data_IF_631319227049
#
_entry.id   IF_631319227049
#
_cell.length_a   1.000
_cell.length_b   1.000
_cell.length_c   1.000
_cell.angle_alpha   90.00
_cell.angle_beta   90.00
_cell.angle_gamma   90.00
#
_symmetry.space_group_name_H-M   'P 1'
#
loop_
_entity.id
_entity.type
_entity.pdbx_description
1 polymer ?
#
# COMPACT_ATOMS: atom_id res chain seq x y z
N UNK A 1 28.56 -32.10 -5.80
CA UNK A 1 28.87 -31.38 -4.46
C UNK A 1 27.68 -30.64 -4.36
N UNK A 2 26.15 -31.25 -3.05
CA UNK A 2 25.51 -30.22 -2.70
C UNK A 2 25.59 -28.68 -2.01
N UNK A 3 25.70 -27.65 -2.74
CA UNK A 3 26.21 -26.46 -1.56
C UNK A 3 25.05 -26.22 -1.45
N UNK A 4 24.52 -26.71 -0.15
CA UNK A 4 24.05 -26.53 0.65
C UNK A 4 24.18 -25.33 1.30
N UNK A 5 24.52 -23.80 1.26
CA UNK A 5 25.36 -23.05 1.95
C UNK A 5 24.66 -21.94 1.45
N UNK A 6 25.00 -20.85 2.40
CA UNK A 6 24.24 -19.30 2.45
C UNK A 6 24.70 -18.65 0.80
N UNK A 7 23.81 -18.60 0.19
CA UNK A 7 23.79 -17.67 -1.04
C UNK A 7 23.42 -16.65 -0.81
N UNK A 8 25.18 -15.63 -1.45
CA UNK A 8 24.56 -14.05 -1.34
C UNK A 8 24.56 -13.94 -2.94
N UNK A 9 24.30 -12.19 -2.95
CA UNK A 9 24.18 -11.48 -3.94
C UNK A 9 24.73 -11.61 -5.21
N UNK A 10 26.41 -11.75 -5.16
CA UNK A 10 26.75 -12.27 -6.20
C UNK A 10 26.34 -13.87 -6.98
N UNK A 11 26.12 -15.29 -6.26
CA UNK A 11 25.66 -15.97 -6.44
C UNK A 11 24.70 -16.02 -7.30
N UNK A 12 23.62 -14.93 -7.19
CA UNK A 12 22.16 -14.41 -8.13
C UNK A 12 22.86 -13.99 -9.19
N UNK A 13 23.89 -13.10 -9.42
CA UNK A 13 24.68 -12.49 -10.59
C UNK A 13 25.20 -13.88 -11.65
N UNK A 14 26.49 -14.23 -10.78
CA UNK A 14 27.20 -15.00 -11.62
C UNK A 14 26.67 -16.62 -11.76
N UNK A 15 25.51 -17.12 -10.93
CA UNK A 15 25.51 -18.68 -11.16
C UNK A 15 24.30 -19.09 -10.71
N UNK A 16 23.12 -18.24 -11.12
CA UNK A 16 21.89 -18.62 -10.69
C UNK A 16 20.82 -19.80 -11.28
N UNK A 17 21.87 -20.60 -11.71
CA UNK A 17 21.25 -22.19 -11.80
C UNK A 17 21.32 -22.86 -11.07
N UNK A 18 22.61 -22.50 -10.16
CA UNK A 18 23.20 -23.36 -8.74
C UNK A 18 22.36 -22.86 -7.64
N UNK A 19 21.29 -21.91 -7.76
CA UNK A 19 20.64 -21.18 -6.57
C UNK A 19 19.04 -22.68 -6.19
N UNK A 20 18.52 -22.85 -5.03
CA UNK A 20 17.90 -23.53 -4.69
C UNK A 20 16.48 -22.47 -5.02
N UNK A 21 16.76 -21.85 -6.54
CA UNK A 21 15.11 -21.01 -6.69
C UNK A 21 13.86 -22.00 -6.42
N UNK A 22 12.80 -21.17 -6.12
CA UNK A 22 11.47 -21.34 -6.15
C UNK A 22 11.05 -21.76 -8.02
N UNK A 23 10.81 -23.00 -8.51
CA UNK A 23 10.64 -23.31 -9.75
C UNK A 23 8.85 -23.53 -9.93
N UNK A 24 8.49 -22.75 -11.11
CA UNK A 24 6.96 -22.95 -11.81
C UNK A 24 7.07 -23.89 -13.09
N UNK A 25 6.11 -24.94 -12.94
CA UNK A 25 6.17 -25.43 -14.59
C UNK A 25 5.18 -24.63 -15.32
N UNK A 26 5.26 -24.56 -16.80
CA UNK A 26 4.39 -24.56 -17.77
C UNK A 26 4.79 -25.47 -18.84
N UNK A 27 3.86 -25.48 -19.45
CA UNK A 27 3.72 -26.58 -20.97
C UNK A 27 3.64 -25.13 -22.37
N UNK A 28 4.07 -25.82 -23.54
CA UNK A 28 4.04 -25.02 -24.53
C UNK A 28 2.74 -24.16 -24.88
N UNK A 29 2.46 -23.16 -24.88
CA UNK A 29 0.96 -22.54 -25.01
C UNK A 29 0.19 -23.05 -24.29
N UNK A 30 0.35 -23.13 -22.94
CA UNK A 30 -0.96 -23.55 -21.70
C UNK A 30 -0.44 -21.89 -21.20
N UNK A 31 -1.64 -21.76 -20.35
CA UNK A 31 -1.89 -20.20 -19.77
C UNK A 31 -1.78 -21.02 -18.26
N UNK A 32 -1.12 -20.22 -16.98
CA UNK A 32 -1.12 -20.56 -15.68
C UNK A 32 -2.13 -19.47 -14.90
N UNK A 33 -2.44 -19.59 -14.52
CA UNK A 33 -3.26 -18.44 -13.43
C UNK A 33 -2.22 -18.69 -12.08
N UNK A 34 -1.59 -17.35 -12.27
CA UNK A 34 -0.36 -17.34 -10.37
C UNK A 34 -0.86 -16.04 -9.46
N UNK A 35 -0.85 -16.40 -8.18
CA UNK A 35 -0.93 -15.53 -7.26
C UNK A 35 -0.22 -14.76 -6.90
N UNK A 36 0.30 -13.93 -6.43
CA UNK A 36 1.05 -13.21 -5.69
C UNK A 36 0.47 -12.49 -4.68
N UNK A 37 0.98 -12.64 -3.66
CA UNK A 37 1.12 -11.90 -2.42
C UNK A 37 2.47 -11.37 -1.79
N UNK A 38 1.99 -10.15 -1.47
CA UNK A 38 2.81 -9.50 -0.86
C UNK A 38 2.76 -9.79 0.30
N UNK A 39 3.03 -10.51 1.35
CA UNK A 39 3.26 -10.68 2.55
C UNK A 39 4.25 -9.87 3.59
N UNK A 40 5.25 -9.02 3.00
CA UNK A 40 5.94 -8.67 3.68
C UNK A 40 5.99 -7.26 4.35
N UNK A 41 7.02 -6.85 5.47
CA UNK A 41 7.00 -6.15 6.43
C UNK A 41 6.77 -4.05 5.81
N UNK A 42 7.26 -4.03 4.72
CA UNK A 42 7.68 -3.07 4.20
C UNK A 42 8.28 -2.60 2.89
N UNK A 43 8.59 -3.70 2.28
CA UNK A 43 8.94 -3.29 0.91
C UNK A 43 7.89 -3.10 -0.41
N UNK A 44 8.16 -2.43 -1.14
CA UNK A 44 7.70 -2.47 -2.55
C UNK A 44 8.38 -3.42 -3.56
N UNK A 45 7.66 -4.42 -4.10
CA UNK A 45 8.15 -5.35 -5.10
C UNK A 45 8.27 -5.19 -6.61
N UNK A 46 8.64 -5.05 -6.91
CA UNK A 46 8.52 -4.97 -8.76
C UNK A 46 8.70 -6.28 -9.31
N UNK A 47 8.14 -6.62 -9.96
CA UNK A 47 8.11 -8.26 -10.61
C UNK A 47 7.83 -8.47 -11.95
N UNK A 48 9.03 -8.92 -12.34
CA UNK A 48 8.70 -9.50 -13.73
C UNK A 48 9.11 -10.74 -14.52
N UNK A 49 8.92 -11.37 -15.74
CA UNK A 49 9.41 -12.66 -16.36
C UNK A 49 9.61 -12.51 -17.32
N UNK A 50 11.11 -12.65 -17.90
CA UNK A 50 11.69 -13.01 -19.02
C UNK A 50 10.76 -13.43 -20.29
N UNK A 51 10.71 -12.12 -21.38
CA UNK A 51 9.84 -13.21 -22.56
C UNK A 51 8.44 -13.45 -22.72
N UNK A 52 7.68 -13.02 -21.09
CA UNK A 52 6.36 -12.71 -20.97
C UNK A 52 6.40 -11.84 -20.39
N UNK A 53 4.25 -11.68 -20.33
CA UNK A 53 3.80 -10.61 -19.87
C UNK A 53 2.56 -11.03 -19.03
N UNK A 54 2.38 -9.90 -18.10
CA UNK A 54 1.36 -10.93 -16.70
C UNK A 54 0.38 -9.68 -17.47
N UNK A 55 -0.71 -10.95 -17.40
CA UNK A 55 -2.33 -10.34 -17.99
C UNK A 55 -3.14 -10.07 -16.40
N UNK A 56 -2.66 -9.59 -15.51
CA UNK A 56 -3.91 -9.11 -14.30
C UNK A 56 -5.29 -9.47 -14.45
N UNK A 57 -5.83 -10.54 -13.72
CA UNK A 57 -7.45 -10.97 -13.77
C UNK A 57 -8.04 -10.70 -12.21
N UNK A 58 -7.60 -10.88 -11.68
CA UNK A 58 -8.24 -10.21 -10.29
C UNK A 58 -7.24 -9.60 -9.40
N UNK A 59 -7.56 -8.67 -8.40
CA UNK A 59 -6.73 -7.80 -7.53
C UNK A 59 -7.88 -8.09 -5.86
N UNK A 60 -6.88 -7.56 -4.77
CA UNK A 60 -7.42 -8.37 -3.62
C UNK A 60 -8.43 -9.16 -3.76
N UNK A 61 -8.90 -10.32 -4.22
CA UNK A 61 -9.92 -11.22 -4.17
C UNK A 61 -10.77 -11.13 -5.57
N UNK A 62 -11.09 -9.62 -6.22
CA UNK A 62 -12.13 -9.10 -6.98
C UNK A 62 -11.62 -9.52 -8.21
N UNK A 63 -12.10 -9.51 -9.09
CA UNK A 63 -12.16 -9.89 -10.24
C UNK A 63 -11.62 -8.63 -11.12
N UNK A 64 -11.20 -8.11 -12.21
CA UNK A 64 -11.10 -6.94 -12.96
C UNK A 64 -11.04 -7.16 -14.53
N UNK A 65 -11.11 -6.18 -14.95
CA UNK A 65 -11.36 -6.68 -16.45
C UNK A 65 -9.59 -6.76 -16.83
N UNK A 66 -9.57 -8.04 -18.04
CA UNK A 66 -8.10 -8.59 -18.22
C UNK A 66 -7.34 -7.31 -18.67
N UNK A 67 -5.78 -6.89 -17.89
CA UNK A 67 -4.94 -5.68 -18.11
C UNK A 67 -3.87 -6.23 -18.64
N UNK A 68 -3.15 -6.58 -19.95
CA UNK A 68 -1.91 -6.78 -20.18
C UNK A 68 -0.91 -5.83 -19.40
N UNK A 69 0.78 -6.53 -19.27
CA UNK A 69 1.47 -5.30 -18.50
C UNK A 69 2.84 -6.36 -18.60
N UNK A 70 3.69 -5.65 -18.59
CA UNK A 70 5.18 -6.28 -19.16
C UNK A 70 5.48 -6.35 -17.56
N UNK A 71 5.67 -5.65 -16.53
CA UNK A 71 5.87 -5.84 -14.89
C UNK A 71 4.78 -5.25 -14.27
N UNK A 72 4.98 -5.67 -12.55
CA UNK A 72 4.01 -5.32 -11.53
C UNK A 72 4.43 -5.05 -10.12
N UNK A 73 4.16 -3.96 -10.11
CA UNK A 73 4.65 -3.75 -8.56
C UNK A 73 3.55 -4.39 -7.49
N UNK A 74 4.04 -4.77 -6.56
CA UNK A 74 3.19 -5.33 -5.45
C UNK A 74 3.49 -4.48 -4.07
N UNK A 75 2.75 -3.87 -3.52
CA UNK A 75 2.89 -3.46 -2.36
C UNK A 75 2.18 -4.62 -0.70
N UNK A 76 2.45 -3.94 0.16
CA UNK A 76 2.60 -4.93 1.22
C UNK A 76 1.08 -5.02 1.57
N UNK A 77 0.09 -5.89 1.85
CA UNK A 77 -1.26 -6.50 1.93
C UNK A 77 -1.90 -6.42 0.41
N UNK A 78 -0.91 -6.31 -0.72
CA UNK A 78 -2.05 -6.58 -1.67
C UNK A 78 -1.41 -7.67 -2.41
N UNK A 79 -2.72 -8.21 -3.00
CA UNK A 79 -3.18 -9.74 -3.91
C UNK A 79 -3.00 -9.16 -5.30
N UNK A 80 -2.70 -10.04 -6.57
CA UNK A 80 -3.28 -10.27 -7.81
C UNK A 80 -3.13 -11.26 -8.39
N UNK A 81 -4.04 -11.63 -9.25
CA UNK A 81 -3.83 -12.74 -9.57
C UNK A 81 -3.56 -12.43 -11.46
N UNK A 82 -2.65 -13.19 -11.79
CA UNK A 82 -2.07 -13.06 -13.08
C UNK A 82 -1.69 -13.99 -13.56
N UNK A 83 -2.60 -14.04 -14.96
CA UNK A 83 -2.77 -14.85 -16.35
C UNK A 83 -0.98 -14.95 -16.99
N UNK A 84 -0.34 -16.30 -16.77
CA UNK A 84 1.35 -15.95 -17.64
C UNK A 84 0.81 -16.82 -18.59
N UNK A 85 1.05 -16.83 -20.05
CA UNK A 85 0.79 -17.47 -21.39
C UNK A 85 2.16 -18.04 -21.65
N UNK A 86 1.68 -19.43 -21.86
CA UNK A 86 3.32 -20.19 -22.60
C UNK A 86 3.49 -19.89 -24.10
N UNK A 87 4.31 -19.59 -24.00
CA UNK A 87 5.04 -19.86 -25.58
C UNK A 87 5.15 -19.97 -26.27
N UNK A 88 4.39 -20.44 -27.00
CA UNK A 88 4.48 -21.56 -28.39
C UNK A 88 5.39 -22.19 -28.98
N UNK A 89 6.44 -21.35 -29.08
CA UNK A 89 8.19 -21.24 -29.50
C UNK A 89 8.77 -21.11 -28.14
N UNK A 90 9.23 -21.36 -27.40
CA UNK A 90 9.89 -21.44 -26.58
C UNK A 90 11.46 -21.20 -27.06
N UNK A 91 12.37 -20.56 -26.97
CA UNK A 91 13.94 -20.49 -27.38
C UNK A 91 14.94 -21.11 -26.07
N UNK A 92 14.18 -21.37 -24.82
CA UNK A 92 15.20 -21.53 -23.36
C UNK A 92 13.66 -22.56 -22.98
N UNK A 93 14.38 -23.26 -22.14
CA UNK A 93 14.04 -24.03 -21.15
C UNK A 93 13.56 -23.26 -20.09
N UNK A 94 14.34 -22.43 -19.47
CA UNK A 94 14.00 -22.16 -18.47
C UNK A 94 13.89 -20.41 -18.35
N UNK A 95 13.24 -19.50 -17.97
CA UNK A 95 12.89 -18.03 -18.03
C UNK A 95 12.78 -17.94 -16.33
N UNK A 96 13.46 -17.01 -16.43
CA UNK A 96 13.60 -16.07 -14.88
C UNK A 96 12.54 -15.04 -14.88
N UNK A 97 12.05 -15.05 -13.58
CA UNK A 97 10.91 -14.53 -12.60
C UNK A 97 12.24 -13.43 -12.59
N UNK A 98 12.08 -12.13 -12.06
CA UNK A 98 12.94 -11.15 -11.13
C UNK A 98 12.27 -10.29 -10.56
N UNK A 99 12.80 -10.41 -9.37
CA UNK A 99 11.82 -9.19 -8.27
C UNK A 99 12.90 -8.31 -7.44
N UNK A 100 12.53 -7.20 -7.61
CA UNK A 100 13.49 -5.86 -7.20
C UNK A 100 12.60 -5.01 -6.13
N UNK A 101 13.28 -4.92 -5.04
CA UNK A 101 12.83 -3.61 -4.07
C UNK A 101 12.89 -2.23 -4.74
N UNK A 102 11.90 -1.34 -4.73
CA UNK A 102 11.94 -0.07 -5.66
C UNK A 102 12.78 0.74 -4.87
N UNK A 103 13.54 0.58 -3.55
CA UNK A 103 14.17 1.77 -2.98
C UNK A 103 15.67 2.02 -3.76
N UNK A 104 15.54 3.39 -3.87
CA UNK A 104 16.70 4.01 -4.50
C UNK A 104 17.39 4.92 -3.42
N UNK A 105 17.23 4.94 -2.42
CA UNK A 105 17.84 6.11 -1.70
C UNK A 105 17.64 5.53 0.00
N UNK A 106 18.40 5.46 0.52
CA UNK A 106 18.54 4.95 2.34
C UNK A 106 18.11 6.59 2.76
N UNK A 107 17.92 5.86 4.30
CA UNK A 107 17.60 7.06 5.31
C UNK A 107 18.50 8.53 5.73
N UNK A 108 20.08 7.87 4.99
CA UNK A 108 20.73 9.22 4.94
C UNK A 108 21.16 9.56 3.84
N UNK A 109 19.78 9.58 3.20
CA UNK A 109 19.63 9.77 1.49
C UNK A 109 21.27 9.92 0.50
N UNK A 110 21.85 8.50 1.07
CA UNK A 110 22.52 8.20 0.10
C UNK A 110 21.86 7.21 -0.83
N UNK A 111 22.65 6.98 -1.88
CA UNK A 111 22.15 5.63 -3.36
C UNK A 111 21.64 4.54 -2.50
N UNK A 112 20.95 3.89 -2.82
CA UNK A 112 20.38 2.43 -2.50
C UNK A 112 20.91 1.29 -3.41
N UNK A 113 21.43 0.42 -3.49
CA UNK A 113 21.15 -0.34 -4.56
C UNK A 113 19.71 -1.58 -4.37
N UNK A 114 18.77 -1.42 -5.25
CA UNK A 114 17.49 -2.15 -4.73
C UNK A 114 18.23 -4.06 -4.56
N UNK A 115 17.62 -4.50 -3.45
CA UNK A 115 17.60 -5.61 -3.13
C UNK A 115 17.01 -6.70 -4.16
N UNK A 116 17.51 -7.20 -5.25
CA UNK A 116 17.05 -8.84 -6.35
C UNK A 116 17.01 -10.22 -5.56
N UNK A 117 15.86 -10.49 -6.26
CA UNK A 117 15.52 -12.24 -6.25
C UNK A 117 15.11 -12.66 -7.29
N UNK A 118 15.41 -14.03 -7.57
CA UNK A 118 14.94 -14.56 -9.01
C UNK A 118 14.00 -15.72 -8.67
N UNK A 119 13.12 -16.53 -9.80
CA UNK A 119 12.73 -17.25 -9.50
C UNK A 119 13.01 -17.89 -11.00
N UNK A 120 12.01 -19.56 -11.36
CA UNK A 120 12.02 -20.22 -12.59
C UNK A 120 10.50 -20.07 -13.03
N UNK A 121 10.54 -19.66 -14.11
CA UNK A 121 9.30 -20.24 -15.17
C UNK A 121 9.89 -21.45 -15.92
N UNK A 122 9.79 -23.10 -15.48
CA UNK A 122 10.49 -23.58 -16.34
C UNK A 122 9.28 -24.74 -17.27
N UNK A 123 9.55 -24.09 -18.75
CA UNK A 123 9.15 -25.91 -19.66
C UNK A 123 8.98 -27.56 -19.87
N UNK A 124 8.34 -27.84 -19.17
CA UNK A 124 8.03 -29.14 -18.97
C UNK A 124 8.39 -30.06 -20.41
N UNK A 125 7.94 -29.71 -21.50
CA UNK A 125 8.21 -29.92 -22.54
C UNK A 125 8.99 -29.16 -23.51
N UNK A 126 9.98 -28.84 -23.17
CA UNK A 126 11.18 -28.23 -23.72
C UNK A 126 12.93 -28.79 -22.66
N UNK A 127 13.07 -29.36 -24.16
CA UNK A 127 14.42 -30.60 -23.33
C UNK A 127 15.77 -28.70 -23.21
N UNK A 128 16.56 -29.13 -22.06
CA UNK A 128 18.00 -27.98 -21.63
C UNK A 128 17.92 -28.12 -20.35
N UNK A 129 18.64 -26.90 -19.85
CA UNK A 129 18.94 -26.70 -18.46
C UNK A 129 18.78 -25.61 -18.04
N UNK A 130 18.46 -25.04 -16.51
CA UNK A 130 19.22 -23.68 -16.31
C UNK A 130 19.77 -22.78 -16.76
N UNK A 131 20.17 -21.72 -18.12
CA UNK A 131 21.87 -21.16 -17.84
C UNK A 131 21.41 -20.04 -16.85
N UNK A 132 22.68 -19.58 -16.89
CA UNK A 132 23.59 -18.41 -15.71
C UNK A 132 23.08 -17.33 -16.15
N UNK A 133 22.35 -16.80 -17.53
CA UNK A 133 22.01 -15.63 -17.67
C UNK A 133 20.57 -15.10 -17.30
N UNK A 134 20.45 -13.79 -17.21
CA UNK A 134 19.38 -12.83 -16.46
C UNK A 134 19.56 -11.95 -17.54
N UNK A 135 18.35 -11.29 -17.57
CA UNK A 135 17.93 -10.16 -18.25
C UNK A 135 17.32 -8.84 -17.03
N UNK A 136 18.66 -8.44 -16.71
CA UNK A 136 18.50 -7.65 -15.56
C UNK A 136 17.51 -6.12 -16.00
N UNK A 137 17.86 -6.12 -17.03
CA UNK A 137 17.34 -4.87 -18.01
C UNK A 137 16.76 -4.77 -18.56
N UNK A 138 15.50 -5.41 -18.38
CA UNK A 138 14.44 -5.24 -19.33
C UNK A 138 14.98 -5.04 -20.66
N UNK A 139 15.59 -6.06 -21.36
CA UNK A 139 16.26 -5.83 -22.56
C UNK A 139 15.03 -5.04 -24.02
N UNK A 140 13.96 -6.03 -23.58
CA UNK A 140 12.46 -6.18 -24.35
C UNK A 140 12.18 -4.44 -24.54
N UNK A 141 12.47 -3.74 -23.45
CA UNK A 141 11.94 -1.92 -23.02
C UNK A 141 12.93 -1.44 -23.58
N UNK A 142 12.53 -0.46 -24.82
CA UNK A 142 13.11 0.65 -25.46
C UNK A 142 12.40 1.73 -25.19
N UNK A 143 12.79 3.58 -25.50
CA UNK A 143 12.49 4.62 -25.59
C UNK A 143 11.23 4.82 -26.83
N UNK A 144 11.53 3.86 -27.78
CA UNK A 144 10.26 3.72 -29.15
C UNK A 144 9.25 2.72 -28.71
N UNK A 145 9.50 1.73 -28.38
CA UNK A 145 8.60 1.02 -27.61
C UNK A 145 8.61 0.51 -26.41
N UNK A 146 8.11 1.39 -25.59
CA UNK A 146 7.90 1.30 -23.84
C UNK A 146 7.11 0.22 -23.47
N UNK A 147 7.79 -0.28 -21.99
CA UNK A 147 6.72 -1.38 -21.41
C UNK A 147 5.93 -0.97 -20.24
N UNK A 148 4.74 -1.26 -20.45
CA UNK A 148 3.85 -0.81 -19.51
C UNK A 148 3.99 -1.59 -18.04
N UNK A 149 4.51 -1.12 -16.74
CA UNK A 149 4.13 -1.43 -15.15
C UNK A 149 3.09 -0.83 -14.53
N UNK A 150 2.31 -1.86 -14.02
CA UNK A 150 1.66 -1.72 -13.10
C UNK A 150 1.60 -1.34 -11.93
N UNK A 151 0.59 -0.27 -11.30
CA UNK A 151 0.98 0.14 -9.78
C UNK A 151 2.29 0.84 -9.21
N UNK A 152 2.53 1.51 -10.07
CA UNK A 152 4.18 2.20 -9.78
C UNK A 152 3.46 3.00 -8.71
N UNK A 153 4.56 3.83 -7.69
CA UNK A 153 4.84 4.62 -6.67
C UNK A 153 4.43 5.97 -6.71
N UNK A 154 4.29 6.22 -8.05
CA UNK A 154 4.05 7.94 -9.37
C UNK A 154 3.52 7.25 -10.10
N UNK A 155 3.14 8.54 -10.46
CA UNK A 155 2.34 8.72 -11.85
C UNK A 155 3.16 8.91 -13.36
N UNK A 156 4.20 8.55 -13.43
CA UNK A 156 5.43 8.67 -14.69
C UNK A 156 6.50 8.20 -13.97
N UNK A 157 7.31 7.79 -15.02
CA UNK A 157 8.48 7.55 -15.29
C UNK A 157 9.82 8.87 -15.54
N UNK A 158 10.75 9.04 -15.50
CA UNK A 158 11.35 10.32 -16.02
C UNK A 158 11.76 9.43 -17.73
N UNK A 159 11.72 10.80 -18.48
CA UNK A 159 11.44 10.64 -20.05
C UNK A 159 12.87 9.97 -20.23
N UNK A 160 14.00 9.67 -19.49
CA UNK A 160 14.80 8.69 -20.15
C UNK A 160 14.79 7.18 -19.72
N UNK A 161 13.83 6.85 -18.83
CA UNK A 161 13.08 5.57 -18.53
C UNK A 161 12.57 4.84 -19.75
N UNK A 162 12.39 3.57 -20.45
CA UNK A 162 11.60 3.02 -21.39
C UNK A 162 10.52 2.53 -20.89
N UNK A 163 9.85 2.79 -19.76
CA UNK A 163 8.92 2.54 -18.95
C UNK A 163 7.39 3.25 -18.64
N UNK A 164 6.14 3.19 -18.86
CA UNK A 164 5.00 4.16 -18.87
C UNK A 164 4.42 3.72 -17.38
N UNK A 165 3.91 4.10 -16.71
CA UNK A 165 3.35 3.75 -15.30
C UNK A 165 1.68 3.61 -15.91
N UNK A 166 1.19 2.93 -15.09
CA UNK A 166 -0.65 2.11 -15.07
C UNK A 166 -1.02 2.26 -14.13
N UNK A 167 -1.86 3.55 -13.59
CA UNK A 167 -2.00 3.40 -12.31
C UNK A 167 -3.10 2.52 -11.91
N UNK A 168 -2.89 2.22 -10.57
CA UNK A 168 -4.03 0.79 -10.29
C UNK A 168 -5.49 1.67 -9.43
N UNK A 169 -5.81 2.76 -10.28
CA UNK A 169 -6.99 3.15 -10.18
C UNK A 169 -8.13 2.97 -11.41
N UNK A 170 -7.01 3.00 -12.49
CA UNK A 170 -7.59 2.56 -13.86
C UNK A 170 -8.13 1.11 -14.19
N UNK A 171 -7.79 0.40 -12.99
CA UNK A 171 -8.20 -0.88 -13.02
C UNK A 171 -9.89 -1.03 -12.72
N UNK A 172 -10.15 -1.46 -14.15
CA UNK A 172 -12.11 -1.70 -13.92
C UNK A 172 -12.55 -3.32 -13.46
N UNK A 173 -13.27 -3.40 -12.58
CA UNK A 173 -14.20 -4.23 -12.61
C UNK A 173 -14.48 -5.06 -13.47
N UNK A 174 -14.76 -6.36 -13.41
CA UNK A 174 -15.58 -7.33 -14.47
C UNK A 174 -16.93 -7.08 -14.75
N UNK A 175 -17.70 -7.60 -13.08
CA UNK A 175 -19.36 -7.19 -12.87
C UNK A 175 -19.85 -5.84 -13.23
N UNK A 176 -20.85 -5.43 -13.42
CA UNK A 176 -21.29 -4.09 -13.78
C UNK A 176 -21.83 -4.13 -12.03
N UNK A 177 -21.32 -2.68 -11.73
CA UNK A 177 -21.08 -2.35 -10.14
C UNK A 177 -22.30 -2.98 -9.12
N UNK A 178 -22.47 -3.65 -8.35
CA UNK A 178 -23.41 -3.99 -7.45
C UNK A 178 -23.95 -2.99 -7.01
N UNK A 179 -23.28 -1.57 -6.56
CA UNK A 179 -23.57 -0.71 -5.78
C UNK A 179 -23.45 0.54 -6.98
N UNK A 180 -24.77 0.84 -7.67
CA UNK A 180 -24.67 2.39 -8.78
C UNK A 180 -25.00 3.33 -7.70
N UNK A 181 -25.45 3.34 -6.57
CA UNK A 181 -25.65 4.40 -5.83
C UNK A 181 -24.49 5.26 -5.15
N UNK A 182 -23.69 3.93 -4.88
CA UNK A 182 -21.83 4.73 -4.48
C UNK A 182 -21.16 5.27 -5.35
N UNK A 183 -21.14 4.38 -6.50
CA UNK A 183 -20.17 4.71 -7.40
C UNK A 183 -21.13 6.48 -8.24
N UNK A 184 -22.26 6.76 -8.39
CA UNK A 184 -22.37 7.66 -8.96
C UNK A 184 -22.70 8.79 -8.24
N UNK A 185 -22.72 8.61 -6.69
CA UNK A 185 -23.44 9.28 -6.14
C UNK A 185 -22.40 10.90 -6.10
N UNK A 186 -23.00 12.13 -6.34
CA UNK A 186 -22.35 13.41 -6.93
C UNK A 186 -23.07 14.00 -6.15
N UNK A 187 -24.59 13.96 -4.93
CA UNK A 187 -24.40 14.82 -4.12
C UNK A 187 -24.92 14.07 -2.64
N UNK A 188 -24.45 14.55 -1.96
CA UNK A 188 -24.18 14.07 -0.62
C UNK A 188 -25.61 14.32 0.48
N UNK A 189 -26.15 13.74 0.57
CA UNK A 189 -27.11 14.11 1.77
C UNK A 189 -27.26 13.22 3.25
N UNK A 190 -28.40 13.60 3.75
CA UNK A 190 -28.11 12.84 4.98
C UNK A 190 -27.62 11.40 5.58
N UNK A 191 -27.61 10.27 4.45
CA UNK A 191 -26.82 8.98 5.04
C UNK A 191 -25.63 9.06 4.22
N UNK A 192 -24.53 10.31 4.39
CA UNK A 192 -23.18 10.22 3.47
C UNK A 192 -22.30 11.10 4.45
N UNK A 193 -20.93 10.61 4.36
CA UNK A 193 -19.96 11.11 5.23
C UNK A 193 -18.69 11.00 4.48
N UNK A 194 -18.45 12.22 4.02
CA UNK A 194 -16.91 12.86 3.17
C UNK A 194 -15.53 13.27 4.40
N UNK A 195 -14.73 12.81 4.36
CA UNK A 195 -13.23 12.85 4.84
C UNK A 195 -12.66 12.71 4.39
N UNK A 196 -11.61 13.83 4.83
CA UNK A 196 -9.84 14.04 4.50
C UNK A 196 -8.95 13.48 5.51
N UNK A 197 -8.23 12.95 4.93
CA UNK A 197 -7.32 11.98 5.78
C UNK A 197 -5.83 12.52 5.38
N UNK A 198 -5.10 13.09 5.97
CA UNK A 198 -3.68 13.18 5.64
C UNK A 198 -2.94 11.88 6.59
N UNK A 199 -1.84 11.31 5.77
CA UNK A 199 -1.12 10.16 5.88
C UNK A 199 0.08 10.08 5.44
N UNK A 200 0.56 11.55 5.47
CA UNK A 200 1.82 12.37 4.90
C UNK A 200 3.16 11.62 6.04
N UNK A 201 3.17 12.07 6.78
CA UNK A 201 4.53 11.69 7.90
C UNK A 201 4.37 10.28 8.35
N UNK A 202 5.64 10.01 8.65
CA UNK A 202 5.66 8.82 9.78
C UNK A 202 4.98 8.32 10.56
N UNK A 203 4.18 7.43 11.03
CA UNK A 203 3.43 7.26 12.34
C UNK A 203 2.11 8.66 12.32
N UNK A 204 1.53 9.29 11.32
CA UNK A 204 0.57 10.09 11.93
C UNK A 204 -0.08 10.15 11.08
N UNK A 205 -1.51 10.01 11.47
CA UNK A 205 -2.97 10.53 10.78
C UNK A 205 -3.53 11.75 11.34
N UNK A 206 -3.67 12.76 10.47
CA UNK A 206 -4.29 14.25 10.45
C UNK A 206 -3.39 15.14 11.70
N UNK A 207 -2.22 14.58 11.85
CA UNK A 207 -1.40 15.51 12.85
C UNK A 207 -1.81 14.55 13.86
N UNK A 208 -2.24 13.66 14.14
CA UNK A 208 -1.90 12.74 15.63
C UNK A 208 -1.48 11.76 15.28
N UNK A 209 -0.69 10.80 16.65
CA UNK A 209 0.00 9.54 16.43
C UNK A 209 -1.26 8.54 17.26
N UNK A 210 -1.40 7.07 16.56
CA UNK A 210 -2.51 6.25 16.94
C UNK A 210 -2.21 5.79 18.13
N UNK A 211 -2.63 5.64 19.10
CA UNK A 211 -2.81 5.11 20.54
C UNK A 211 -3.70 4.00 20.65
N UNK A 212 -2.89 2.86 20.54
CA UNK A 212 -3.97 1.57 20.78
C UNK A 212 -4.73 1.90 22.11
N UNK A 213 -6.20 1.28 22.31
CA UNK A 213 -6.85 0.94 23.72
C UNK A 213 -6.18 -0.34 23.99
N UNK A 214 -6.29 0.03 26.06
CA UNK A 214 -6.09 -1.19 26.38
C UNK A 214 -7.39 -1.93 26.91
N UNK A 215 -8.18 -1.93 26.09
CA UNK A 215 -9.53 -2.84 26.33
C UNK A 215 -10.08 -2.75 24.85
N UNK A 216 -11.15 -3.73 24.58
CA UNK A 216 -11.92 -3.68 23.27
C UNK A 216 -12.96 -2.78 23.33
N UNK A 217 -13.22 -2.02 22.33
CA UNK A 217 -14.01 -0.47 22.39
C UNK A 217 -15.54 -1.41 22.80
N UNK A 218 -15.83 -2.53 21.88
CA UNK A 218 -17.34 -2.83 22.06
C UNK A 218 -17.79 -2.97 24.15
N UNK A 219 -17.29 -3.38 24.68
CA UNK A 219 -17.43 -3.48 26.15
C UNK A 219 -17.31 -2.21 27.02
N UNK A 220 -16.42 -1.38 25.83
CA UNK A 220 -16.58 0.16 27.01
C UNK A 220 -17.48 1.24 26.26
N UNK A 221 -18.39 1.08 25.54
CA UNK A 221 -19.19 2.17 24.43
C UNK A 221 -19.09 3.13 25.04
N UNK A 222 -19.92 4.01 25.97
CA UNK A 222 -20.12 4.64 26.97
C UNK A 222 -18.96 4.91 27.95
N UNK A 223 -17.81 4.78 27.89
CA UNK A 223 -16.57 4.49 28.59
C UNK A 223 -15.28 4.28 28.33
N UNK A 224 -15.01 4.77 27.08
CA UNK A 224 -14.27 4.49 25.78
C UNK A 224 -12.88 5.09 26.89
N UNK A 225 -12.82 6.38 27.39
CA UNK A 225 -12.14 7.11 28.07
C UNK A 225 -11.53 6.27 29.62
N UNK A 226 -12.30 5.23 29.67
CA UNK A 226 -11.64 4.16 30.65
C UNK A 226 -10.33 3.11 29.79
N UNK A 227 -10.29 3.22 28.92
CA UNK A 227 -9.54 2.33 28.22
C UNK A 227 -8.62 3.41 27.03
N UNK A 228 -8.77 4.25 26.75
CA UNK A 228 -8.41 4.90 25.17
C UNK A 228 -7.97 6.82 25.85
N UNK A 229 -6.84 6.76 25.19
CA UNK A 229 -6.44 8.43 25.40
C UNK A 229 -7.32 9.18 24.02
N UNK A 230 -8.01 10.00 24.59
CA UNK A 230 -9.00 11.07 23.69
C UNK A 230 -7.81 11.70 23.17
N UNK A 231 -7.99 11.83 21.93
CA UNK A 231 -7.62 13.18 20.90
C UNK A 231 -7.86 14.54 21.74
N UNK A 232 -6.56 15.10 21.63
CA UNK A 232 -7.05 16.76 22.24
C UNK A 232 -6.19 18.09 21.61
N UNK A 233 -7.28 18.40 20.19
CA UNK A 233 -6.17 19.37 19.42
C UNK A 233 -6.08 20.59 20.58
N UNK A 234 -6.30 20.82 21.89
CA UNK A 234 -5.59 22.14 23.04
C UNK A 234 -4.51 21.33 23.59
N UNK A 235 -4.33 19.79 23.58
CA UNK A 235 -2.67 19.14 24.01
C UNK A 235 -1.60 19.27 23.11
N UNK A 236 -2.25 18.92 21.92
CA UNK A 236 -1.41 18.34 20.94
C UNK A 236 -1.54 19.81 19.84
N UNK A 237 -0.25 20.06 19.81
CA UNK A 237 0.06 21.46 19.01
C UNK A 237 0.44 20.20 17.40
N UNK A 238 -0.48 19.83 16.99
CA UNK A 238 -0.94 19.07 15.23
C UNK A 238 0.16 19.83 14.66
N UNK A 239 0.73 20.84 14.47
CA UNK A 239 1.32 21.45 13.27
C UNK A 239 2.80 21.33 13.62
N UNK A 240 3.13 21.30 14.94
CA UNK A 240 4.57 21.37 14.77
C UNK A 240 5.20 20.66 16.04
N UNK A 241 4.10 19.87 16.54
CA UNK A 241 5.40 18.49 17.46
C UNK A 241 6.18 17.77 16.73
N UNK A 242 7.11 17.56 18.20
CA UNK A 242 8.34 17.25 17.45
C UNK A 242 8.02 15.50 17.22
N UNK A 243 8.56 14.70 16.21
CA UNK A 243 8.45 13.49 15.76
C UNK A 243 8.56 12.11 16.95
N UNK A 244 8.84 12.30 18.13
CA UNK A 244 8.89 12.05 19.21
C UNK A 244 8.09 12.49 20.72
N UNK A 245 7.15 13.13 19.98
CA UNK A 245 6.43 14.24 20.92
C UNK A 245 4.79 13.09 20.97
N UNK A 246 5.41 12.45 22.51
CA UNK A 246 3.65 11.55 22.58
C UNK A 246 2.41 12.77 23.32
N UNK A 247 2.48 13.71 23.34
CA UNK A 247 1.34 14.77 23.84
C UNK A 247 -0.12 14.72 22.65
N UNK A 248 0.62 14.06 21.36
CA UNK A 248 -0.55 13.45 20.55
C UNK A 248 -0.57 12.72 19.81
N UNK A 249 -0.33 11.22 21.05
CA UNK A 249 -1.03 10.38 20.97
C UNK A 249 -2.31 9.80 21.67
N UNK A 250 -2.78 9.74 20.98
CA UNK A 250 -4.21 9.38 21.07
C UNK A 250 -5.12 8.00 20.14
N UNK A 251 -6.67 7.57 20.93
CA UNK A 251 -7.43 6.57 20.13
C UNK A 251 -8.14 7.23 18.69
N UNK A 252 -7.50 7.38 17.34
CA UNK A 252 -8.12 8.43 16.77
C UNK A 252 -9.10 6.66 16.25
N UNK A 253 -10.17 7.34 16.09
CA UNK A 253 -11.58 6.97 15.91
C UNK A 253 -12.50 7.53 15.53
N UNK A 254 -13.36 7.10 13.96
CA UNK A 254 -14.31 7.81 13.25
C UNK A 254 -15.81 6.67 13.61
N UNK A 255 -16.52 7.84 13.76
CA UNK A 255 -18.08 6.90 13.48
C UNK A 255 -18.82 6.97 11.81
N UNK A 256 -19.48 5.83 11.20
CA UNK A 256 -19.56 5.98 10.25
C UNK A 256 -21.51 5.19 10.30
N UNK A 257 -22.61 6.22 10.53
CA UNK A 257 -23.53 5.62 10.21
C UNK A 257 -23.83 4.22 9.50
N UNK A 258 -24.48 3.03 9.42
CA UNK A 258 -25.18 2.17 9.15
C UNK A 258 -25.68 2.24 7.82
N UNK A 259 -25.14 1.07 6.62
CA UNK A 259 -25.63 1.62 5.58
C UNK A 259 -25.18 3.50 4.83
N UNK A 260 -24.83 4.11 5.57
CA UNK A 260 -24.23 5.21 4.63
C UNK A 260 -23.21 5.13 3.54
N UNK A 261 -23.05 6.19 2.83
CA UNK A 261 -21.95 5.76 1.80
C UNK A 261 -21.00 6.83 2.42
N UNK A 262 -19.77 6.17 2.70
CA UNK A 262 -18.35 7.38 3.15
C UNK A 262 -17.74 7.13 1.63
N UNK A 263 -17.21 8.51 1.33
CA UNK A 263 -15.72 9.04 0.75
C UNK A 263 -14.68 9.61 1.72
N UNK A 264 -13.80 8.55 1.45
CA UNK A 264 -12.46 9.09 2.25
C UNK A 264 -11.74 9.97 1.09
N UNK A 265 -10.98 10.91 0.78
CA UNK A 265 -9.73 11.39 0.09
C UNK A 265 -8.74 11.53 1.40
N UNK A 266 -7.71 10.61 0.84
CA UNK A 266 -6.91 10.07 1.74
C UNK A 266 -5.46 10.70 0.94
N UNK A 267 -4.66 11.50 1.58
CA UNK A 267 -3.69 12.35 1.19
C UNK A 267 -2.17 12.41 1.62
N UNK A 268 -1.45 12.69 1.43
CA UNK A 268 0.08 12.26 1.77
C UNK A 268 0.93 13.79 1.52
N UNK A 269 0.31 14.75 2.09
CA UNK A 269 1.45 15.79 1.42
C UNK A 269 1.76 16.93 2.95
N UNK A 270 2.20 17.57 2.86
CA UNK A 270 2.63 18.69 4.08
C UNK A 270 4.32 18.45 4.42
N UNK A 271 4.41 18.83 5.66
CA UNK A 271 5.96 18.59 6.26
C UNK A 271 7.22 17.81 6.09
N UNK A 272 7.65 17.15 5.22
CA UNK A 272 8.80 16.01 4.92
C UNK A 272 9.81 17.43 4.37
N UNK A 273 10.04 18.46 4.71
CA UNK A 273 10.98 19.33 4.23
C UNK A 273 11.21 19.92 3.18
N UNK A 274 10.98 18.67 2.13
CA UNK A 274 11.05 19.54 0.43
C UNK A 274 9.81 18.78 -0.02
N UNK A 275 9.55 19.32 -1.31
CA UNK A 275 8.97 18.54 -2.90
C UNK A 275 9.58 17.38 -2.64
N UNK A 276 8.89 16.58 -2.38
CA UNK A 276 9.93 14.86 -2.75
C UNK A 276 10.09 14.37 -1.53
N UNK A 277 10.27 14.89 0.09
CA UNK A 277 10.53 13.89 1.17
C UNK A 277 9.44 13.34 1.59
N UNK A 278 9.30 11.98 1.61
CA UNK A 278 7.77 11.13 2.46
C UNK A 278 7.97 9.81 1.65
N UNK A 279 7.58 8.85 2.14
CA UNK A 279 7.14 7.09 1.82
C UNK A 279 5.81 7.81 1.12
N UNK A 280 5.33 6.60 0.09
CA UNK A 280 4.11 6.19 -0.19
C UNK A 280 3.48 5.36 0.85
N UNK A 281 2.26 5.07 0.83
CA UNK A 281 1.86 4.64 1.80
C UNK A 281 1.02 4.01 1.33
N UNK A 282 1.03 2.03 1.52
CA UNK A 282 -0.22 1.43 1.27
C UNK A 282 -0.99 0.99 2.37
N UNK A 283 -2.41 1.99 1.84
CA UNK A 283 -3.70 1.85 2.88
C UNK A 283 -3.98 0.75 2.54
N UNK A 284 -4.49 0.26 4.14
CA UNK A 284 -5.37 -0.57 4.20
C UNK A 284 -6.95 -0.40 5.36
N UNK A 285 -7.67 -1.28 4.74
CA UNK A 285 -8.96 -1.19 5.92
C UNK A 285 -9.30 -2.65 6.07
N UNK A 286 -9.75 -2.90 7.14
CA UNK A 286 -10.39 -4.03 7.87
C UNK A 286 -12.20 -4.07 7.21
N UNK A 287 -12.57 -4.96 7.29
CA UNK A 287 -14.05 -5.23 7.56
C UNK A 287 -14.92 -4.69 6.04
N UNK A 288 -14.61 -3.82 5.09
CA UNK A 288 -14.82 -3.79 3.90
C UNK A 288 -13.45 -3.54 2.97
N UNK A 289 -14.03 -4.14 1.58
CA UNK A 289 -13.52 -3.33 0.14
C UNK A 289 -14.02 -2.18 -0.06
N UNK A 290 -13.36 -1.39 -0.31
CA UNK A 290 -13.66 -0.07 -1.29
C UNK A 290 -13.65 0.39 -2.69
N UNK A 291 -14.19 0.56 -3.08
CA UNK A 291 -14.39 1.41 -4.77
C UNK A 291 -12.84 2.57 -4.75
N UNK A 292 -11.99 2.14 -5.46
CA UNK A 292 -10.49 3.18 -5.66
C UNK A 292 -11.35 3.76 -6.51
N UNK A 293 -11.71 5.19 -6.46
CA UNK A 293 -12.40 5.85 -7.47
C UNK A 293 -11.47 7.14 -8.22
N UNK A 294 -9.98 7.68 -7.51
CA UNK A 294 -9.38 8.62 -8.39
C UNK A 294 -8.12 8.62 -7.72
N UNK A 295 -6.82 8.21 -7.90
CA UNK A 295 -5.59 8.49 -7.45
C UNK A 295 -5.39 10.62 -7.89
N UNK A 296 -4.92 10.99 -7.57
CA UNK A 296 -4.34 12.29 -7.80
C UNK A 296 -2.74 11.93 -7.56
N UNK A 297 -1.69 12.30 -8.57
CA UNK A 297 -0.52 12.21 -8.22
C UNK A 297 0.45 13.93 -8.50
N UNK A 298 1.67 14.15 -8.02
CA UNK A 298 2.15 15.23 -7.94
C UNK A 298 2.16 15.93 -9.41
N UNK A 299 2.87 16.98 -9.28
CA UNK A 299 3.59 17.54 -10.48
C UNK A 299 5.51 16.53 -10.47
N UNK A 300 6.09 16.34 -11.19
CA UNK A 300 7.30 16.02 -11.37
C UNK A 300 8.18 16.54 -12.35
N UNK A 301 9.48 16.34 -12.34
CA UNK A 301 10.35 17.08 -13.11
C UNK A 301 10.66 15.87 -14.36
N UNK A 302 10.57 16.46 -15.59
CA UNK A 302 10.43 15.16 -16.69
C UNK A 302 11.99 14.76 -17.04
N UNK A 303 12.78 15.10 -16.48
CA UNK A 303 14.61 14.83 -16.90
C UNK A 303 14.97 13.89 -15.92
N UNK A 304 14.20 13.90 -14.55
CA UNK A 304 14.73 13.15 -13.33
C UNK A 304 13.80 12.32 -12.51
N UNK A 305 12.87 12.63 -12.79
CA UNK A 305 10.65 11.99 -12.36
C UNK A 305 11.32 12.59 -11.23
N UNK A 306 11.46 13.24 -10.03
CA UNK A 306 11.32 14.08 -8.81
C UNK A 306 10.26 14.87 -9.19
N UNK A 307 9.91 14.82 -7.82
CA UNK A 307 8.41 15.56 -7.01
C UNK A 307 9.06 16.89 -7.31
N UNK A 308 7.78 17.78 -8.63
CA UNK A 308 8.20 19.34 -8.57
C UNK A 308 7.38 20.00 -7.91
N UNK A 309 6.03 19.66 -8.00
CA UNK A 309 5.13 20.13 -6.28
C UNK A 309 3.96 18.93 -6.21
N UNK A 310 3.42 19.41 -5.33
CA UNK A 310 2.57 18.51 -4.53
C UNK A 310 1.34 18.91 -5.80
N UNK A 311 0.16 18.00 -6.11
CA UNK A 311 -1.09 17.64 -6.33
C UNK A 311 -1.54 18.86 -6.32
N UNK A 312 -2.31 20.17 -7.23
CA UNK A 312 -2.93 21.24 -6.74
C UNK A 312 -4.52 21.01 -6.15
N UNK A 313 -5.10 19.81 -6.46
CA UNK A 313 -6.55 19.24 -6.13
C UNK A 313 -6.93 20.00 -5.18
N UNK A 314 -5.47 19.43 -3.55
CA UNK A 314 -5.98 19.94 -2.37
C UNK A 314 -5.05 21.12 -2.29
N UNK A 315 -4.93 22.37 -1.21
CA UNK A 315 -4.44 23.79 -1.19
C UNK A 315 -3.03 23.18 -0.32
N UNK A 316 -2.38 22.26 -0.65
CA UNK A 316 -0.99 22.13 0.36
C UNK A 316 0.85 22.91 -0.35
N UNK A 317 0.54 24.41 -0.22
CA UNK A 317 1.34 24.97 -0.88
C UNK A 317 2.91 25.07 -0.29
N UNK A 318 2.55 25.38 0.95
CA UNK A 318 3.79 25.18 1.81
C UNK A 318 4.43 23.58 2.35
N UNK A 319 4.99 22.95 1.35
CA UNK A 319 5.54 21.91 2.07
C UNK A 319 6.47 21.66 3.22
N UNK A 320 6.62 23.40 3.90
CA UNK A 320 7.23 23.14 4.98
C UNK A 320 6.17 23.32 6.40
N UNK A 321 5.13 22.82 6.15
CA UNK A 321 3.88 23.22 6.88
C UNK A 321 3.19 21.44 6.71
N UNK A 322 2.99 20.50 7.86
CA UNK A 322 1.68 19.82 7.61
C UNK A 322 0.28 20.20 7.29
N UNK A 323 0.27 19.93 6.32
CA UNK A 323 -1.28 20.55 5.46
C UNK A 323 -2.06 19.95 6.06
N UNK A 324 -2.57 20.05 7.19
CA UNK A 324 -3.60 19.33 7.53
C UNK A 324 -5.43 20.21 8.00
N UNK A 325 -6.16 19.25 7.77
CA UNK A 325 -7.71 20.04 7.57
C UNK A 325 -8.08 20.11 6.22
N UNK A 326 -7.37 19.88 5.04
CA UNK A 326 -7.31 20.14 3.75
C UNK A 326 -8.83 20.15 3.29
N UNK A 327 -9.57 20.43 2.08
CA UNK A 327 -10.41 19.74 1.63
C UNK A 327 -10.05 20.62 -0.05
N UNK A 328 -10.65 20.09 -0.92
CA UNK A 328 -10.55 20.54 -2.47
C UNK A 328 -10.35 21.48 -2.69
N UNK A 329 -9.26 22.01 -3.48
CA UNK A 329 -9.14 23.52 -4.04
C UNK A 329 -10.48 23.86 -4.73
N UNK A 330 -11.07 23.24 -5.44
CA UNK A 330 -12.19 23.50 -6.30
C UNK A 330 -13.20 22.91 -5.17
N UNK A 331 -14.04 24.03 -5.01
CA UNK A 331 -15.14 23.72 -3.94
C UNK A 331 -16.24 23.06 -4.72
N UNK A 332 -16.16 23.03 -5.82
CA UNK A 332 -17.46 22.38 -6.69
C UNK A 332 -17.52 20.89 -6.50
N UNK A 333 -16.30 20.36 -5.97
CA UNK A 333 -16.09 18.80 -5.87
C UNK A 333 -16.07 18.52 -4.78
N UNK A 334 -16.61 19.51 -3.58
CA UNK A 334 -17.30 18.63 -2.39
C UNK A 334 -18.55 18.39 -2.76
N UNK A 335 -19.10 17.33 -1.54
CA UNK A 335 -19.89 16.78 -1.64
C UNK A 335 -20.54 15.14 -2.60
N UNK A 336 -19.19 14.92 -3.40
CA UNK A 336 -18.69 14.01 -4.36
C UNK A 336 -18.63 14.04 -5.47
N UNK A 337 -18.86 15.54 -6.31
CA UNK A 337 -18.76 15.86 -7.21
C UNK A 337 -17.26 15.95 -8.10
N UNK A 338 -15.98 14.87 -8.03
CA UNK A 338 -14.61 15.72 -8.74
C UNK A 338 -14.57 14.92 -10.13
N UNK A 339 -14.23 15.54 -10.67
CA UNK A 339 -14.24 15.26 -11.81
C UNK A 339 -12.69 14.05 -11.95
N UNK A 340 -13.25 13.67 -12.99
CA UNK A 340 -12.53 12.36 -13.76
C UNK A 340 -12.08 11.45 -12.43
N UNK A 341 -13.56 10.50 -11.78
CA UNK A 341 -13.68 9.80 -11.00
C UNK A 341 -13.90 8.66 -11.70
N UNK A 342 -13.42 7.22 -11.42
CA UNK A 342 -13.67 5.82 -12.33
C UNK A 342 -15.46 5.57 -12.34
N UNK A 343 -15.87 5.37 -13.27
CA UNK A 343 -17.14 4.85 -13.91
C UNK A 343 -17.44 3.10 -13.43
N UNK A 344 -16.42 2.65 -13.15
CA UNK A 344 -16.31 1.04 -13.08
C UNK A 344 -14.58 0.74 -12.12
N UNK A 345 -14.60 1.12 -11.05
CA UNK A 345 -13.49 1.70 -10.24
C UNK A 345 -13.02 -0.52 -9.73
N UNK A 346 -12.37 -0.70 -9.65
CA UNK A 346 -12.05 -2.16 -8.79
C UNK A 346 -11.72 -1.93 -7.19
N UNK A 347 -12.53 -2.81 -6.86
CA UNK A 347 -12.85 -3.17 -5.41
C UNK A 347 -11.74 -3.64 -4.84
N UNK A 348 -11.12 -2.97 -3.60
CA UNK A 348 -9.68 -3.43 -3.14
C UNK A 348 -9.70 -3.14 -2.00
N UNK A 349 -9.16 -4.07 -0.98
CA UNK A 349 -8.91 -3.66 0.43
C UNK A 349 -7.47 -3.03 0.93
N UNK A 350 -6.42 -3.25 -0.45
CA UNK A 350 -5.41 -2.04 0.41
C UNK A 350 -4.95 -1.36 -1.21
N UNK A 351 -4.84 -0.12 -0.92
CA UNK A 351 -4.57 0.77 -2.20
C UNK A 351 -3.42 1.66 -1.84
N UNK A 352 -2.56 2.31 -3.11
CA UNK A 352 -1.66 3.06 -2.09
C UNK A 352 -1.67 4.78 -2.17
N UNK A 353 -1.08 5.58 -1.36
CA UNK A 353 -1.36 6.63 -1.30
C UNK A 353 -0.28 7.58 -1.72
N UNK A 354 -0.15 7.80 -2.45
CA UNK A 354 0.92 8.43 -3.85
C UNK A 354 1.82 9.83 -2.61
N UNK A 355 2.98 9.73 -2.56
CA UNK A 355 3.78 11.08 -1.91
C UNK A 355 3.09 12.13 -3.02
N UNK A 356 2.59 13.31 -2.19
CA UNK A 356 2.80 14.69 -2.78
C UNK A 356 0.86 14.59 -3.72
N UNK A 357 0.20 13.29 -3.34
CA UNK A 357 -0.54 13.32 -3.97
C UNK A 357 -1.87 12.56 -2.96
N UNK A 358 -2.77 12.09 -3.82
CA UNK A 358 -4.14 11.61 -2.89
C UNK A 358 -4.24 10.53 -3.78
N UNK A 359 -5.82 9.56 -2.80
CA UNK A 359 -6.35 8.53 -3.10
C UNK A 359 -7.88 8.88 -2.71
N UNK A 360 -8.79 8.78 -3.61
CA UNK A 360 -10.36 8.81 -3.54
C UNK A 360 -10.59 7.75 -3.31
N UNK A 361 -11.75 6.90 -2.17
CA UNK A 361 -12.12 5.34 -2.06
C UNK A 361 -13.83 6.33 -1.75
N UNK A 362 -14.61 4.97 -2.24
CA UNK A 362 -15.74 4.92 -1.22
C UNK A 362 -16.48 3.58 -0.87
N UNK A 363 -17.39 3.51 0.29
CA UNK A 363 -17.38 2.11 0.41
C UNK A 363 -18.85 2.44 1.36
N UNK A 364 -20.14 1.53 0.76
CA UNK A 364 -20.75 1.52 2.25
C UNK A 364 -20.54 1.00 3.11
N UNK A 365 -21.22 1.86 4.40
CA UNK A 365 -20.22 1.35 5.73
C UNK A 365 -21.61 0.07 6.25
N UNK A 366 -21.79 -0.74 5.30
CA UNK A 366 -22.89 -1.99 5.85
C UNK A 366 -22.60 -3.44 6.45
N UNK A 367 -21.06 -3.16 7.13
CA UNK A 367 -21.00 -4.38 8.24
C UNK A 367 -20.36 -3.53 9.58
N UNK A 368 -21.64 -3.64 10.78
CA UNK A 368 -21.56 -3.01 11.71
C UNK A 368 -20.28 -3.93 12.35
N UNK A 369 -19.78 -3.20 13.31
CA UNK A 369 -18.56 -3.58 13.78
C UNK A 369 -17.30 -1.92 14.54
N UNK A 370 -16.53 -2.74 14.87
CA UNK A 370 -15.22 -2.03 15.21
C UNK A 370 -14.20 -2.48 14.17
N UNK A 371 -13.92 -1.64 13.45
CA UNK A 371 -12.63 -1.76 12.03
C UNK A 371 -11.00 -0.99 12.38
N UNK A 372 -10.54 -1.22 11.84
CA UNK A 372 -9.14 -0.96 11.35
C UNK A 372 -8.98 -0.44 10.50
N UNK A 373 -8.17 0.95 9.97
CA UNK A 373 -7.35 0.82 9.04
C UNK A 373 -6.09 1.90 9.39
N UNK A 374 -5.18 1.26 8.32
CA UNK A 374 -3.77 1.67 8.83
C UNK A 374 -3.03 1.37 7.14
N UNK A 375 -1.74 1.51 7.26
CA UNK A 375 -0.44 2.32 6.69
C UNK A 375 0.03 0.46 6.31
N UNK A 376 0.24 -0.22 5.61
CA UNK A 376 0.42 -1.94 5.79
C UNK A 376 2.20 -1.81 5.84
N UNK A 377 2.61 -0.54 5.41
CA UNK A 377 4.23 -0.25 6.40
C UNK A 377 4.38 -0.94 7.43
N UNK A 378 4.75 -1.76 8.24
CA UNK A 378 4.84 -2.28 9.79
C UNK A 378 5.19 -1.43 10.66
N UNK A 379 6.74 -0.51 10.07
CA UNK A 379 7.10 0.58 11.02
C UNK A 379 5.79 1.62 10.74
N UNK A 380 5.38 2.03 9.85
CA UNK A 380 4.73 3.26 9.98
C UNK A 380 3.05 2.77 10.94
N UNK A 381 2.69 1.70 10.84
CA UNK A 381 1.65 1.12 11.30
C UNK A 381 2.33 0.98 13.17
N UNK A 382 3.44 0.52 13.60
CA UNK A 382 3.56 0.44 14.70
C UNK A 382 3.90 1.87 15.12
N UNK A 383 4.00 2.85 14.75
CA UNK A 383 4.38 4.17 14.68
C UNK A 383 3.14 4.79 14.94
N UNK A 384 2.01 4.17 14.18
CA UNK A 384 0.90 5.12 14.29
C UNK A 384 -0.11 5.44 13.16
N UNK A 385 0.44 5.68 12.04
CA UNK A 385 -0.21 5.42 10.84
C UNK A 385 -1.07 4.66 10.75
N UNK A 386 -2.63 5.06 11.29
CA UNK A 386 -3.57 4.12 11.74
C UNK A 386 -4.87 4.65 12.10
N UNK A 387 -5.92 4.58 11.99
CA UNK A 387 -7.28 4.85 12.63
C UNK A 387 -7.85 3.52 13.32
N UNK A 388 -8.94 4.05 14.47
CA UNK A 388 -9.59 2.68 14.31
C UNK A 388 -11.80 3.28 13.61
N UNK A 389 -12.64 2.88 13.49
CA UNK A 389 -13.98 3.16 12.90
C UNK A 389 -15.07 2.26 13.51
N UNK A 390 -16.21 2.86 13.82
CA UNK A 390 -17.10 2.03 14.26
C UNK A 390 -18.36 2.21 13.01
N UNK A 391 -18.33 1.24 12.53
CA UNK A 391 -19.61 1.35 12.14
C UNK A 391 -21.55 0.79 12.49
N UNK A 392 -22.49 1.35 12.68
CA UNK A 392 -23.75 1.22 13.24
C UNK A 392 -23.41 1.92 14.57
N UNK A 393 -24.62 1.61 15.38
CA UNK A 393 -24.68 1.99 17.14
C UNK A 393 -24.60 0.34 17.73
N UNK A 394 -23.76 0.49 19.04
CA UNK A 394 -23.62 -0.37 19.63
C UNK A 394 -24.46 -1.62 19.66
N UNK A 395 -25.73 -1.27 19.42
CA UNK A 395 -26.59 -2.51 19.32
C UNK A 395 -26.75 -3.53 18.02
N UNK A 396 -26.03 -2.51 16.91
CA UNK A 396 -26.06 -3.10 15.56
C UNK A 396 -24.44 -3.72 15.80
N UNK A 397 -23.85 -3.70 16.66
CA UNK A 397 -22.51 -4.63 16.66
C UNK A 397 -23.02 -5.81 17.43
N UNK A 398 -22.23 -6.64 16.32
CA UNK A 398 -22.44 -8.22 16.61
C UNK A 398 -21.53 -9.10 18.20
N UNK A 399 -22.45 -9.11 19.21
CA UNK A 399 -21.85 -9.83 20.52
C UNK A 399 -20.47 -10.33 20.31
N UNK A 400 -19.44 -9.95 21.10
CA UNK A 400 -18.55 -10.88 20.97
C UNK A 400 -18.96 -12.09 21.60
N UNK A 401 -17.73 -13.53 21.23
CA UNK A 401 -18.13 -14.42 22.31
C UNK A 401 -18.23 -14.28 23.76
N UNK A 402 -18.76 -15.09 24.46
CA UNK A 402 -19.14 -15.31 25.88
C UNK A 402 -17.23 -14.74 26.57
N UNK A 403 -16.71 -15.69 26.14
CA UNK A 403 -15.15 -15.88 26.74
C UNK A 403 -13.81 -14.89 25.87
N UNK A 404 -14.69 -13.70 25.20
CA UNK A 404 -13.52 -13.60 24.55
C UNK A 404 -12.61 -12.08 25.06
N UNK A 405 -11.42 -11.63 25.11
CA UNK A 405 -11.07 -10.61 26.30
C UNK A 405 -11.31 -9.44 26.65
N UNK A 406 -12.09 -8.76 27.41
CA UNK A 406 -12.38 -7.36 27.13
C UNK A 406 -11.48 -6.36 27.73
N UNK A 407 -10.72 -7.00 28.54
CA UNK A 407 -9.26 -5.95 29.03
C UNK A 407 -8.04 -6.69 28.24
N UNK A 408 -6.93 -5.64 27.44
CA UNK A 408 -6.10 -6.34 26.83
C UNK A 408 -4.69 -6.79 28.09
N UNK A 409 -5.30 -5.78 28.82
CA UNK A 409 -4.10 -5.52 30.20
C UNK A 409 -3.24 -4.26 29.69
N UNK A 410 -2.94 -3.60 30.70
CA UNK A 410 -1.22 -2.87 30.71
C UNK A 410 -0.03 -3.77 30.00
N UNK A 411 0.04 -3.78 28.89
CA UNK A 411 1.60 -4.62 28.73
C UNK A 411 2.64 -3.66 29.09
N UNK A 412 3.37 -3.11 30.55
CA UNK A 412 4.31 -2.58 30.75
C UNK A 412 5.71 -3.54 29.92
N UNK A 413 6.16 -2.88 28.94
CA UNK A 413 7.37 -3.34 28.60
C UNK A 413 8.17 -3.96 29.46
N UNK A 414 8.28 -5.14 29.53
CA UNK A 414 8.77 -5.69 31.32
C UNK A 414 10.48 -4.83 30.91
N UNK A 415 10.43 -4.54 32.26
CA UNK A 415 12.38 -4.15 31.69
C UNK A 415 13.29 -4.74 31.72
N UNK A 416 13.59 -4.27 30.30
CA UNK A 416 14.83 -4.88 29.97
C UNK A 416 15.95 -4.69 30.80
N UNK A 417 16.35 -6.06 32.08
CA UNK A 417 16.99 -5.45 32.95
C UNK A 417 18.24 -4.32 32.25
N UNK A 418 18.76 -3.48 32.44
CA UNK A 418 19.90 -2.40 32.47
C UNK A 418 20.90 -3.53 32.68
N UNK A 419 21.87 -3.54 31.73
CA UNK A 419 23.09 -4.69 32.15
C UNK A 419 23.52 -4.24 33.82
N UNK A 420 23.17 -4.86 34.63
CA UNK A 420 23.92 -4.65 35.99
C UNK A 420 25.43 -4.13 35.93
N UNK A 421 25.94 -2.82 35.92
CA UNK A 421 27.30 -2.86 36.16
C UNK A 421 28.03 -3.99 37.32
N UNK A 422 27.99 -5.57 36.92
CA UNK A 422 28.50 -6.35 37.75
C UNK A 422 30.17 -6.07 37.84
N UNK A 423 31.42 -5.16 38.40
CA UNK A 423 31.91 -4.87 38.86
C UNK A 423 32.08 -5.52 39.97
N UNK A 424 32.21 -6.86 39.94
CA UNK A 424 32.17 -7.71 40.56
C UNK A 424 32.99 -8.73 40.91
N UNK A 425 34.24 -8.85 41.06
CA UNK A 425 35.69 -9.86 41.26
C UNK A 425 34.84 -11.37 41.13
N UNK A 426 35.92 -12.16 40.05
CA UNK A 426 35.96 -13.35 40.03
C UNK A 426 36.35 -13.98 41.40
N UNK A 427 36.13 -15.05 41.83
CA UNK A 427 36.63 -16.00 42.54
C UNK A 427 35.90 -17.12 42.33
#
# INVERSE_FOLDING_TARGET
MGDKGWHNNEDQRTRPSKLPLATYLISKGEDILMRFVNGGVAQEILIWLEGHQFTIVAADGVEVKPVTVDALVIYSGERYDVIIHGLKNPDRKVYRFILETMESIHWNWGPYEPFKSLGNLEYDNVNGSAGDEVDWEHSNCTLESKCLIFNCPFGRFADKYPFECFSPHLLENVKEVQDEELIKADKFGKNFDERFINMHFDSHVDGYMFAKPHGMPYYYNDRLDDIAVKCDPKKCDRANHAKYDHTCDCFIHYYFKLNSIVQMTIYNMGDGGKAGTGYSHPFHMHGTHFAVMKIGYPDYFPHNGTIKSMNKDLPCEDVSKRCLDLKWTNQTWLNGKIDGMQKAPSYRDTILIPTGGYTVIRFRADNPGWWFAHCHLMLHHMGGTAFAFRIGEHDDVPKPPPNFPRFCGIFHDYDIPSPSNKTGNAM
#
